data_IF_994759329750
#
_entry.id   IF_994759329750
#
_cell.length_a   1.000
_cell.length_b   1.000
_cell.length_c   1.000
_cell.angle_alpha   90.00
_cell.angle_beta   90.00
_cell.angle_gamma   90.00
#
_symmetry.space_group_name_H-M   'P 1'
#
loop_
_entity.id
_entity.type
_entity.pdbx_description
1 polymer ?
#
# COMPACT_ATOMS: atom_id res chain seq x y z
N UNK A 1 -8.06 62.35 41.20
CA UNK A 1 -8.67 61.52 40.53
C UNK A 1 -8.25 59.98 40.48
N UNK A 2 -8.30 59.79 41.49
CA UNK A 2 -9.78 59.60 41.88
C UNK A 2 -10.47 57.58 41.27
N UNK A 3 -10.71 57.23 42.27
CA UNK A 3 -11.43 55.58 41.67
C UNK A 3 -10.87 54.57 40.91
N UNK A 4 -10.99 53.50 40.86
CA UNK A 4 -11.31 52.06 41.54
C UNK A 4 -10.91 50.87 40.78
N UNK A 5 -10.83 49.70 41.69
CA UNK A 5 -11.67 49.40 43.18
C UNK A 5 -10.47 47.76 42.66
N UNK A 6 -10.04 46.71 44.01
CA UNK A 6 -10.31 46.59 45.42
C UNK A 6 -9.64 45.65 46.20
N UNK A 7 -9.15 45.26 47.45
CA UNK A 7 -8.80 44.82 48.30
C UNK A 7 -9.78 43.39 49.23
N UNK A 8 -9.43 42.49 48.72
CA UNK A 8 -9.50 41.91 50.29
C UNK A 8 -8.46 40.95 50.80
N UNK A 9 -8.30 41.13 52.12
CA UNK A 9 -7.39 40.35 53.08
C UNK A 9 -8.11 39.20 53.87
N UNK A 10 -7.28 38.43 53.81
CA UNK A 10 -7.79 37.32 54.68
C UNK A 10 -7.98 37.22 56.27
N UNK A 11 -9.17 36.84 56.60
CA UNK A 11 -9.47 36.47 57.91
C UNK A 11 -9.75 35.37 58.38
N UNK A 12 -8.94 35.06 59.35
CA UNK A 12 -8.59 34.04 60.39
C UNK A 12 -10.06 33.32 60.74
N UNK A 13 -10.04 32.20 60.86
CA UNK A 13 -11.11 31.48 62.00
C UNK A 13 -10.62 30.96 62.91
N UNK A 14 -11.29 30.68 64.03
CA UNK A 14 -10.62 30.18 64.64
C UNK A 14 -10.59 28.14 65.25
N UNK A 15 -9.68 27.50 65.63
CA UNK A 15 -10.08 26.08 66.08
C UNK A 15 -11.24 26.32 67.33
N UNK A 16 -11.41 24.76 67.63
CA UNK A 16 -11.98 23.94 68.30
C UNK A 16 -12.93 22.71 68.23
N UNK A 17 -12.68 21.54 68.51
CA UNK A 17 -13.59 20.93 69.04
C UNK A 17 -14.55 19.73 67.71
N UNK A 18 -14.85 18.55 67.63
CA UNK A 18 -13.81 17.23 67.59
C UNK A 18 -14.68 16.17 66.95
N UNK A 19 -14.01 14.63 67.27
CA UNK A 19 -14.58 13.76 67.60
C UNK A 19 -14.72 13.32 65.66
N UNK A 20 -13.64 12.02 65.40
CA UNK A 20 -13.65 10.70 65.39
C UNK A 20 -14.64 10.22 63.86
N UNK A 21 -14.69 10.30 62.89
CA UNK A 21 -15.21 9.25 61.89
C UNK A 21 -14.60 8.68 60.77
N UNK A 22 -14.12 7.32 60.94
CA UNK A 22 -14.05 6.29 60.08
C UNK A 22 -13.00 6.74 58.75
N UNK A 23 -11.91 6.00 58.82
CA UNK A 23 -10.74 5.50 57.62
C UNK A 23 -11.13 5.17 56.19
N UNK A 24 -12.27 4.91 55.84
CA UNK A 24 -13.35 4.31 54.78
C UNK A 24 -13.74 5.16 53.75
N UNK A 25 -14.30 6.55 53.95
CA UNK A 25 -14.49 7.01 53.06
C UNK A 25 -13.70 8.07 51.63
N UNK A 26 -12.32 8.17 52.29
CA UNK A 26 -11.30 8.99 51.12
C UNK A 26 -11.18 7.65 50.04
N UNK A 27 -11.06 6.40 49.65
CA UNK A 27 -10.74 5.34 49.02
C UNK A 27 -12.33 5.16 48.35
N UNK A 28 -13.36 5.20 48.72
CA UNK A 28 -14.84 5.30 47.45
C UNK A 28 -14.56 6.09 46.63
N UNK A 29 -13.90 7.43 47.21
CA UNK A 29 -14.45 8.53 45.81
C UNK A 29 -13.19 8.53 44.87
N UNK A 30 -12.04 7.50 44.66
CA UNK A 30 -11.35 8.14 43.83
C UNK A 30 -11.79 6.51 42.63
N UNK A 31 -12.49 5.84 43.20
CA UNK A 31 -12.89 4.67 42.97
C UNK A 31 -14.34 4.73 41.91
N UNK A 32 -14.83 5.73 42.09
CA UNK A 32 -15.88 6.20 41.18
C UNK A 32 -15.73 7.13 40.29
N UNK A 33 -14.37 7.64 40.13
CA UNK A 33 -13.89 8.62 39.11
C UNK A 33 -13.15 7.15 38.25
N UNK A 34 -12.92 6.36 38.04
CA UNK A 34 -12.25 5.33 37.67
C UNK A 34 -12.66 4.73 36.86
N UNK A 35 -14.14 4.10 37.10
CA UNK A 35 -15.17 3.36 36.61
C UNK A 35 -15.86 4.70 35.39
N UNK A 36 -16.16 5.73 35.73
CA UNK A 36 -16.68 6.79 34.77
C UNK A 36 -15.63 7.20 33.66
N UNK A 37 -14.39 6.97 34.10
CA UNK A 37 -13.44 7.31 32.94
C UNK A 37 -13.44 6.12 32.06
N UNK A 38 -13.73 4.76 32.67
CA UNK A 38 -13.76 3.63 31.75
C UNK A 38 -14.98 3.46 30.75
N UNK A 39 -15.94 4.12 31.02
CA UNK A 39 -17.15 3.64 30.13
C UNK A 39 -17.28 5.28 29.13
N UNK A 40 -16.43 5.88 29.12
CA UNK A 40 -16.19 7.13 27.99
C UNK A 40 -15.81 6.67 26.94
N UNK A 41 -15.92 5.72 25.49
CA UNK A 41 -15.55 5.80 24.04
C UNK A 41 -14.60 5.33 23.68
N UNK A 42 -14.88 3.63 24.50
CA UNK A 42 -14.08 3.30 23.13
C UNK A 42 -15.55 3.12 22.04
N UNK A 43 -15.56 4.10 21.25
CA UNK A 43 -16.20 4.24 20.27
C UNK A 43 -15.42 3.14 19.11
N UNK A 44 -16.23 1.99 18.82
CA UNK A 44 -15.80 1.45 17.65
C UNK A 44 -16.13 2.23 16.34
N UNK A 45 -14.60 2.60 15.98
CA UNK A 45 -14.42 2.73 14.37
C UNK A 45 -14.78 2.05 13.38
N UNK A 46 -15.99 1.58 13.73
CA UNK A 46 -16.11 0.27 12.34
C UNK A 46 -15.53 1.24 10.72
N UNK A 47 -14.45 1.05 10.21
CA UNK A 47 -14.57 1.30 9.38
C UNK A 47 -15.16 0.72 8.15
N UNK A 48 -16.12 1.63 7.86
CA UNK A 48 -17.16 1.16 6.52
C UNK A 48 -16.13 0.55 5.40
N UNK A 49 -15.84 -0.05 5.42
CA UNK A 49 -15.36 -1.01 4.17
C UNK A 49 -16.10 -0.79 2.84
N UNK A 50 -15.32 0.57 2.44
CA UNK A 50 -16.10 1.36 1.10
C UNK A 50 -15.31 0.12 0.04
N UNK A 51 -15.61 -0.63 -0.66
CA UNK A 51 -15.06 -1.57 -1.21
C UNK A 51 -15.18 -1.00 -2.89
N UNK A 52 -14.27 -0.34 -3.02
CA UNK A 52 -13.69 0.33 -4.36
C UNK A 52 -14.36 -0.23 -5.43
N UNK A 53 -15.30 0.54 -6.44
CA UNK A 53 -16.00 0.14 -7.70
C UNK A 53 -14.69 -0.10 -8.94
N UNK A 54 -15.09 -1.00 -9.04
CA UNK A 54 -13.97 -1.79 -10.19
C UNK A 54 -14.87 -2.13 -11.96
N UNK A 55 -14.29 -1.22 -12.65
CA UNK A 55 -14.89 -1.23 -13.86
C UNK A 55 -13.45 -2.04 -15.00
N UNK A 56 -14.29 -3.00 -15.40
CA UNK A 56 -13.01 -3.77 -16.65
C UNK A 56 -13.90 -3.70 -18.08
N UNK A 57 -13.14 -3.20 -18.44
CA UNK A 57 -12.95 -2.56 -20.09
C UNK A 57 -11.94 -2.95 -21.21
N UNK A 58 -12.97 -4.01 -21.70
CA UNK A 58 -12.36 -4.74 -22.70
C UNK A 58 -12.05 -4.31 -24.12
N UNK A 59 -10.86 -4.10 -24.36
CA UNK A 59 -10.10 -3.71 -26.10
C UNK A 59 -9.72 -4.69 -26.88
N UNK A 60 -10.87 -4.35 -27.93
CA UNK A 60 -10.15 -5.82 -28.69
C UNK A 60 -10.36 -7.35 -28.21
N UNK A 61 -10.53 -7.46 -27.05
CA UNK A 61 -10.57 -9.09 -26.48
C UNK A 61 -11.68 -9.67 -26.88
N UNK A 62 -11.05 -10.83 -27.76
CA UNK A 62 -12.54 -11.85 -28.50
C UNK A 62 -13.66 -12.21 -26.98
N UNK A 63 -14.76 -12.13 -27.57
CA UNK A 63 -15.96 -12.72 -26.56
C UNK A 63 -15.61 -14.16 -26.10
N UNK A 64 -15.03 -14.68 -26.56
CA UNK A 64 -14.60 -16.09 -25.97
C UNK A 64 -13.34 -16.48 -24.85
N UNK A 65 -12.72 -15.19 -24.91
CA UNK A 65 -11.52 -14.66 -24.31
C UNK A 65 -11.62 -13.95 -22.76
N UNK A 66 -12.89 -13.28 -22.52
CA UNK A 66 -13.14 -11.83 -22.04
C UNK A 66 -13.81 -12.85 -20.20
N UNK A 67 -14.37 -14.11 -20.48
CA UNK A 67 -14.52 -14.57 -18.75
C UNK A 67 -13.29 -15.11 -18.44
N UNK A 68 -12.32 -15.54 -19.30
CA UNK A 68 -10.97 -15.88 -18.72
C UNK A 68 -10.42 -14.74 -18.26
N UNK A 69 -9.76 -13.41 -18.71
CA UNK A 69 -9.82 -12.69 -18.82
C UNK A 69 -10.09 -11.72 -17.36
N UNK A 70 -11.50 -11.64 -17.41
CA UNK A 70 -12.10 -10.91 -16.14
C UNK A 70 -11.48 -12.32 -14.95
N UNK A 71 -11.69 -13.43 -15.14
CA UNK A 71 -11.29 -14.50 -14.04
C UNK A 71 -9.52 -14.05 -13.56
N UNK A 72 -9.08 -14.22 -14.55
CA UNK A 72 -8.06 -13.38 -14.01
C UNK A 72 -7.82 -12.16 -13.45
N UNK A 73 -8.35 -10.88 -14.21
CA UNK A 73 -7.93 -9.78 -13.06
C UNK A 73 -8.83 -9.87 -12.07
N UNK A 74 -9.95 -10.45 -11.48
CA UNK A 74 -10.44 -10.70 -10.58
C UNK A 74 -9.66 -11.51 -9.49
N UNK A 75 -9.18 -12.26 -9.79
CA UNK A 75 -7.97 -13.42 -9.09
C UNK A 75 -6.67 -12.36 -8.72
N UNK A 76 -6.51 -11.28 -9.55
CA UNK A 76 -5.52 -10.81 -9.68
C UNK A 76 -5.75 -9.37 -8.41
N UNK A 77 -6.74 -8.91 -8.00
CA UNK A 77 -7.34 -8.22 -7.46
C UNK A 77 -7.50 -8.90 -5.91
N UNK A 78 -8.05 -10.10 -5.98
CA UNK A 78 -7.94 -10.94 -4.41
C UNK A 78 -7.26 -11.52 -3.84
N UNK A 79 -5.79 -11.71 -4.50
CA UNK A 79 -4.64 -11.72 -4.43
C UNK A 79 -3.93 -10.71 -3.55
N UNK A 80 -3.80 -9.72 -4.63
CA UNK A 80 -3.30 -8.14 -3.75
C UNK A 80 -4.42 -7.90 -2.56
N UNK A 81 -5.56 -7.58 -2.56
CA UNK A 81 -5.80 -7.10 -1.44
C UNK A 81 -6.09 -8.13 0.03
N UNK A 82 -5.82 -9.30 -0.45
CA UNK A 82 -5.30 -10.32 0.65
C UNK A 82 -4.33 -10.10 1.19
N UNK A 83 -3.51 -9.53 0.47
CA UNK A 83 -1.90 -9.29 0.88
C UNK A 83 -1.99 -7.84 1.73
N UNK A 84 -2.14 -6.83 0.90
CA UNK A 84 -1.69 -5.37 1.04
C UNK A 84 -3.25 -4.46 2.19
N UNK A 85 -4.60 -5.68 1.95
CA UNK A 85 -5.75 -5.02 2.27
C UNK A 85 -6.47 -4.22 1.38
N UNK A 86 -7.47 -3.94 1.61
CA UNK A 86 -8.47 -3.71 0.56
C UNK A 86 -7.91 -1.88 -0.10
N UNK A 87 -8.26 -2.04 -1.39
CA UNK A 87 -7.55 -1.12 -2.18
C UNK A 87 -8.44 0.43 -1.43
N UNK A 88 -6.99 1.66 -1.45
CA UNK A 88 -7.05 2.76 -1.21
C UNK A 88 -8.36 3.74 -1.67
N UNK A 89 -8.40 3.31 -3.21
CA UNK A 89 -9.63 4.21 -3.88
C UNK A 89 -10.75 3.62 -3.71
N UNK A 90 -11.99 4.78 -4.16
CA UNK A 90 -13.17 4.24 -3.90
C UNK A 90 -13.46 4.22 -5.29
N UNK A 91 -12.87 4.30 -6.56
CA UNK A 91 -13.28 3.95 -7.85
C UNK A 91 -12.06 3.42 -8.93
N UNK A 92 -11.54 2.54 -9.68
CA UNK A 92 -10.46 2.18 -10.24
C UNK A 92 -11.24 1.89 -11.61
N UNK A 93 -10.43 2.10 -13.08
CA UNK A 93 -10.81 1.00 -14.00
C UNK A 93 -9.52 0.46 -14.60
N UNK A 94 -9.98 -1.20 -15.27
CA UNK A 94 -8.87 -1.75 -15.84
C UNK A 94 -9.15 -1.71 -16.49
N UNK A 95 -8.21 -1.53 -17.75
CA UNK A 95 -8.66 -1.12 -19.23
C UNK A 95 -7.66 -2.64 -20.07
N UNK A 96 -8.14 -3.68 -20.13
CA UNK A 96 -7.53 -4.64 -20.91
C UNK A 96 -7.69 -4.75 -22.26
N UNK A 97 -6.36 -4.90 -22.84
CA UNK A 97 -6.24 -4.34 -24.65
C UNK A 97 -5.28 -5.99 -24.98
N UNK A 98 -6.22 -6.56 -25.96
CA UNK A 98 -5.33 -7.78 -26.84
C UNK A 98 -4.36 -6.87 -27.82
N UNK A 99 -3.26 -7.51 -27.51
CA UNK A 99 -1.77 -6.72 -28.79
C UNK A 99 -1.90 -8.74 -29.47
N UNK A 100 -2.16 -8.62 -30.65
CA UNK A 100 -1.67 -9.73 -32.13
C UNK A 100 -0.12 -10.07 -31.60
N UNK A 101 -0.03 -11.50 -31.84
CA UNK A 101 1.33 -11.70 -31.62
C UNK A 101 2.08 -11.63 -30.43
N UNK A 102 1.77 -11.00 -29.35
CA UNK A 102 2.24 -11.12 -28.10
C UNK A 102 3.59 -12.33 -27.82
N UNK A 103 4.22 -12.75 -27.16
CA UNK A 103 4.91 -13.39 -26.66
C UNK A 103 5.16 -14.30 -25.15
N UNK A 104 4.41 -12.93 -24.40
CA UNK A 104 3.94 -13.36 -22.68
C UNK A 104 2.72 -12.93 -22.60
N UNK A 105 2.40 -13.29 -22.01
CA UNK A 105 1.10 -13.00 -21.37
C UNK A 105 0.41 -12.00 -21.30
N UNK A 106 1.18 -11.03 -20.59
CA UNK A 106 0.80 -9.33 -20.44
C UNK A 106 2.30 -8.37 -20.73
N UNK A 107 3.08 -8.88 -22.47
CA UNK A 107 3.85 -7.94 -22.61
C UNK A 107 3.80 -6.53 -22.33
N UNK A 108 3.33 -6.09 -21.81
CA UNK A 108 2.93 -4.27 -21.23
C UNK A 108 1.80 -3.70 -20.59
N UNK A 109 2.33 -3.11 -19.57
CA UNK A 109 1.17 -2.08 -18.31
C UNK A 109 1.75 -1.60 -17.92
N UNK A 110 0.49 -0.77 -17.60
CA UNK A 110 1.16 0.74 -16.59
C UNK A 110 -0.34 1.42 -15.55
N UNK A 111 0.22 2.02 -14.74
CA UNK A 111 -0.88 2.49 -13.85
C UNK A 111 -0.71 4.01 -14.49
N UNK A 112 -2.08 4.23 -15.14
CA UNK A 112 -2.46 5.53 -15.38
C UNK A 112 -3.06 6.38 -14.48
N UNK A 113 -2.45 7.74 -13.74
CA UNK A 113 -3.14 8.25 -12.22
C UNK A 113 -4.15 9.86 -13.04
N UNK A 114 -4.48 9.15 -13.40
CA UNK A 114 -5.88 10.49 -14.05
C UNK A 114 -6.98 10.05 -12.91
N UNK A 115 -8.21 10.68 -13.27
CA UNK A 115 -9.57 10.75 -12.60
C UNK A 115 -10.76 10.07 -13.48
N UNK A 116 -11.11 8.36 -13.39
CA UNK A 116 -10.64 7.72 -12.57
C UNK A 116 -9.03 6.79 -12.64
N UNK A 117 -8.33 6.31 -11.91
CA UNK A 117 -7.29 6.19 -11.89
C UNK A 117 -7.17 4.82 -12.77
N UNK A 118 -6.71 4.53 -13.45
CA UNK A 118 -6.90 3.42 -14.45
C UNK A 118 -5.54 2.59 -14.46
N UNK A 119 -6.12 0.99 -14.49
CA UNK A 119 -4.93 -0.15 -14.84
C UNK A 119 -4.89 -0.78 -16.13
N UNK A 120 -3.79 -0.37 -16.89
CA UNK A 120 -3.94 -0.63 -18.25
C UNK A 120 -2.69 -1.70 -18.71
N UNK A 121 -3.79 -3.14 -19.03
CA UNK A 121 -3.02 -4.43 -19.25
C UNK A 121 -3.33 -4.61 -20.97
N UNK A 122 -1.68 -4.60 -21.44
CA UNK A 122 -2.11 -5.21 -22.95
C UNK A 122 -1.37 -6.77 -22.80
N UNK A 123 -2.09 -7.28 -23.08
CA UNK A 123 -2.16 -9.06 -22.92
C UNK A 123 -2.25 -9.54 -24.22
N UNK A 124 -1.85 -11.28 -24.25
CA UNK A 124 -2.46 -12.11 -25.30
C UNK A 124 -3.43 -12.74 -24.51
N UNK A 125 -4.56 -12.03 -25.03
CA UNK A 125 -5.86 -13.15 -24.38
C UNK A 125 -6.24 -14.58 -24.98
N UNK A 126 -4.87 -14.93 -25.78
CA UNK A 126 -5.36 -16.32 -26.01
C UNK A 126 -4.46 -17.14 -24.90
N UNK A 127 -3.27 -16.79 -24.65
CA UNK A 127 -2.94 -17.13 -23.28
C UNK A 127 -3.53 -17.98 -22.03
N UNK A 128 -2.77 -19.06 -21.98
CA UNK A 128 -3.90 -19.87 -20.69
C UNK A 128 -3.97 -19.17 -19.03
N UNK A 129 -5.08 -19.69 -18.58
CA UNK A 129 -5.50 -18.45 -17.26
C UNK A 129 -4.14 -19.05 -16.14
N UNK A 130 -3.73 -20.31 -16.50
CA UNK A 130 -2.35 -20.64 -15.84
C UNK A 130 -1.33 -19.59 -16.07
N UNK A 131 -1.35 -19.15 -17.19
CA UNK A 131 -0.29 -18.31 -17.49
C UNK A 131 -0.08 -17.22 -17.35
N UNK A 132 -1.64 -16.72 -17.11
CA UNK A 132 -2.17 -15.44 -16.75
C UNK A 132 -1.73 -15.51 -15.18
N UNK A 133 -2.50 -16.47 -14.42
CA UNK A 133 -2.03 -16.18 -13.02
C UNK A 133 -0.62 -16.51 -12.67
N UNK A 134 0.31 -16.94 -13.17
CA UNK A 134 1.93 -17.38 -12.88
C UNK A 134 2.57 -16.28 -13.79
N UNK A 135 2.18 -15.19 -14.16
CA UNK A 135 2.62 -13.61 -14.96
C UNK A 135 2.18 -12.54 -13.42
N UNK A 136 3.72 -12.25 -13.20
CA UNK A 136 3.68 -11.01 -12.54
C UNK A 136 3.29 -9.77 -12.38
N UNK A 137 2.82 -9.23 -13.37
CA UNK A 137 3.00 -8.08 -14.00
C UNK A 137 1.48 -7.94 -13.65
N UNK A 138 0.31 -8.01 -13.20
CA UNK A 138 -0.74 -7.50 -12.63
C UNK A 138 -0.37 -6.92 -11.55
N UNK A 139 0.12 -7.96 -10.67
CA UNK A 139 0.22 -8.14 -8.95
C UNK A 139 0.94 -6.60 -8.71
N UNK A 140 2.32 -6.45 -9.86
CA UNK A 140 3.28 -5.10 -9.51
C UNK A 140 2.47 -4.04 -9.86
N UNK A 141 1.32 -4.03 -10.85
CA UNK A 141 0.47 -3.05 -11.41
C UNK A 141 -0.10 -2.08 -10.17
N UNK A 142 -0.83 -3.24 -9.85
CA UNK A 142 -1.82 -3.61 -8.66
C UNK A 142 -1.63 -2.79 -6.91
N UNK A 143 0.14 -3.54 -7.17
CA UNK A 143 0.62 -3.04 -6.04
C UNK A 143 1.01 -1.38 -5.81
N UNK A 144 1.39 -0.28 -6.99
CA UNK A 144 1.92 0.69 -6.63
C UNK A 144 0.34 1.84 -6.94
N UNK A 145 -1.22 1.04 -6.33
CA UNK A 145 -2.33 1.82 -6.23
C UNK A 145 -2.12 1.90 -4.58
N UNK A 146 -1.37 0.65 -3.86
CA UNK A 146 -0.98 1.19 -2.29
C UNK A 146 0.21 2.43 -1.56
N UNK A 147 0.31 3.05 -2.98
CA UNK A 147 1.44 4.00 -2.68
C UNK A 147 0.25 5.68 -3.82
N UNK A 148 0.75 6.84 -2.64
CA UNK A 148 0.44 7.74 -3.35
C UNK A 148 1.55 8.01 -4.44
N UNK A 149 1.22 8.95 -5.52
CA UNK A 149 1.94 9.80 -6.18
C UNK A 149 2.88 10.57 -5.88
N UNK A 150 4.49 9.61 -5.69
CA UNK A 150 5.44 10.45 -5.15
C UNK A 150 6.46 11.24 -6.33
N UNK A 151 7.37 12.16 -5.84
CA UNK A 151 7.89 13.02 -6.46
C UNK A 151 9.05 12.13 -7.25
N UNK A 152 9.52 13.39 -8.18
CA UNK A 152 10.62 12.36 -9.43
C UNK A 152 11.92 11.71 -8.34
N UNK A 153 12.37 12.34 -7.36
CA UNK A 153 13.48 11.43 -6.68
C UNK A 153 13.08 10.42 -6.02
N UNK A 154 11.75 10.44 -5.43
CA UNK A 154 11.50 9.14 -5.05
C UNK A 154 10.94 8.09 -5.64
N UNK A 155 10.39 7.48 -7.08
CA UNK A 155 10.06 7.23 -7.78
C UNK A 155 10.79 5.72 -7.46
N UNK A 156 11.49 5.08 -7.38
CA UNK A 156 12.37 4.28 -7.25
C UNK A 156 11.83 3.66 -5.82
N UNK A 157 11.07 4.39 -4.86
CA UNK A 157 10.35 3.64 -3.54
C UNK A 157 8.54 3.09 -4.22
N UNK A 158 8.08 3.80 -4.91
CA UNK A 158 7.35 3.57 -5.66
C UNK A 158 7.32 1.84 -6.76
N UNK A 159 8.58 2.06 -7.27
CA UNK A 159 8.70 1.21 -7.95
C UNK A 159 9.55 -0.54 -7.42
N UNK A 160 10.53 -0.26 -6.10
CA UNK A 160 10.72 -1.02 -5.15
C UNK A 160 9.73 -1.61 -4.23
N UNK A 161 8.77 -1.04 -4.21
CA UNK A 161 7.80 -1.54 -3.35
C UNK A 161 7.37 -2.33 -4.48
N UNK A 162 6.77 -2.15 -6.02
CA UNK A 162 5.98 -2.64 -6.53
C UNK A 162 6.89 -4.35 -6.88
N UNK A 163 7.85 -3.71 -7.46
CA UNK A 163 8.73 -5.33 -7.29
C UNK A 163 9.28 -6.09 -6.12
N UNK A 164 9.05 -5.63 -5.19
CA UNK A 164 9.12 -6.44 -3.97
C UNK A 164 7.66 -6.78 -3.30
N UNK A 165 6.54 -6.20 -3.55
CA UNK A 165 5.17 -6.93 -3.23
C UNK A 165 4.26 -7.92 -4.59
N UNK A 166 4.93 -7.66 -5.99
CA UNK A 166 4.80 -8.78 -6.94
C UNK A 166 5.20 -10.08 -6.59
N UNK A 167 5.86 -10.15 -5.48
CA UNK A 167 6.45 -11.90 -5.29
C UNK A 167 5.95 -11.92 -3.54
N UNK A 168 5.67 -11.50 -3.19
CA UNK A 168 4.98 -11.45 -1.79
C UNK A 168 3.87 -11.90 -2.00
N UNK A 169 2.57 -11.00 -2.61
CA UNK A 169 1.44 -11.37 -3.24
C UNK A 169 1.47 -12.71 -3.82
N UNK A 170 2.58 -13.36 -4.57
CA UNK A 170 2.58 -14.74 -5.14
C UNK A 170 2.98 -15.71 -4.14
N UNK A 171 3.41 -15.20 -3.72
CA UNK A 171 3.99 -16.08 -2.12
C UNK A 171 2.66 -16.39 -1.19
N UNK A 172 2.04 -15.75 -0.98
CA UNK A 172 0.73 -15.31 0.05
C UNK A 172 -0.63 -16.32 -0.54
N UNK A 173 -0.23 -16.23 -2.34
CA UNK A 173 -1.38 -16.74 -3.11
C UNK A 173 -1.02 -18.10 -3.19
N UNK A 174 -0.03 -18.30 -2.45
CA UNK A 174 0.76 -19.88 -2.76
C UNK A 174 1.14 -20.13 -5.18
N UNK A 175 0.90 -19.04 -5.63
CA UNK A 175 1.36 -19.39 -7.20
C UNK A 175 3.03 -19.51 -7.19
N UNK A 176 3.54 -19.28 -6.07
CA UNK A 176 4.93 -19.20 -6.00
C UNK A 176 5.33 -19.97 -4.49
N UNK A 177 5.80 -21.16 -4.39
CA UNK A 177 6.80 -21.67 -3.36
C UNK A 177 7.60 -20.45 -2.92
N UNK A 178 8.32 -20.93 -1.12
CA UNK A 178 9.22 -20.18 -0.69
C UNK A 178 10.48 -20.06 -1.58
N UNK A 179 10.70 -21.63 -2.37
CA UNK A 179 12.12 -21.61 -2.69
C UNK A 179 12.36 -20.68 -3.93
N UNK A 180 10.98 -20.57 -4.88
CA UNK A 180 10.70 -19.65 -6.19
C UNK A 180 10.89 -18.20 -5.64
N UNK A 181 10.54 -17.50 -4.59
CA UNK A 181 10.18 -16.34 -3.76
C UNK A 181 11.53 -16.36 -3.99
N UNK A 182 12.87 -16.76 -2.61
CA UNK A 182 14.01 -16.78 -2.73
C UNK A 182 14.58 -16.62 -3.67
N UNK A 183 14.26 -17.42 -4.53
CA UNK A 183 15.31 -17.65 -6.14
C UNK A 183 15.05 -16.47 -7.00
N UNK A 184 13.56 -16.10 -6.95
CA UNK A 184 13.09 -14.55 -7.75
C UNK A 184 13.69 -13.03 -6.89
N UNK A 185 13.75 -13.43 -6.13
CA UNK A 185 14.00 -12.24 -5.09
C UNK A 185 15.73 -12.32 -4.92
N UNK A 186 16.13 -13.14 -5.41
CA UNK A 186 17.51 -13.14 -5.01
C UNK A 186 18.52 -12.74 -6.71
N UNK A 187 17.95 -13.03 -7.61
CA UNK A 187 17.82 -12.88 -8.92
C UNK A 187 17.51 -11.43 -9.18
N UNK A 188 16.91 -10.87 -8.44
CA UNK A 188 16.43 -9.50 -8.13
C UNK A 188 17.59 -8.33 -7.84
N UNK A 189 18.27 -9.27 -6.48
CA UNK A 189 19.62 -8.24 -6.80
C UNK A 189 20.56 -8.62 -7.38
N UNK A 190 20.71 -9.27 -7.98
CA UNK A 190 21.78 -9.95 -8.84
C UNK A 190 21.96 -8.71 -10.07
N UNK A 191 20.10 -8.76 -10.66
CA UNK A 191 20.04 -7.94 -11.78
C UNK A 191 20.23 -5.96 -11.48
N UNK A 192 19.76 -6.06 -10.54
CA UNK A 192 20.13 -4.86 -9.58
C UNK A 192 21.77 -3.87 -9.10
N UNK A 193 22.19 -5.29 -8.94
CA UNK A 193 23.65 -4.46 -8.73
C UNK A 193 24.57 -5.08 -10.02
N UNK A 194 24.72 -5.53 -10.75
CA UNK A 194 25.20 -5.35 -12.12
C UNK A 194 25.15 -4.52 -12.85
N UNK A 195 24.09 -3.82 -12.76
CA UNK A 195 23.50 -2.11 -13.39
C UNK A 195 24.20 -1.35 -12.79
N UNK A 196 24.49 -1.17 -11.75
CA UNK A 196 25.05 0.20 -10.45
C UNK A 196 26.31 0.05 -10.97
N UNK A 197 27.28 -1.32 -11.38
CA UNK A 197 28.56 -1.10 -11.91
C UNK A 197 28.50 -0.72 -13.28
N UNK A 198 27.23 -0.65 -14.24
CA UNK A 198 27.14 -0.31 -15.53
C UNK A 198 26.75 2.09 -15.52
N UNK A 199 26.37 2.11 -14.55
CA UNK A 199 25.73 3.74 -14.25
C UNK A 199 26.13 3.57 -12.53
N UNK A 200 26.47 4.15 -12.33
CA UNK A 200 27.55 4.44 -11.00
C UNK A 200 26.99 5.87 -10.41
N UNK A 201 26.45 5.86 -9.44
CA UNK A 201 26.04 7.09 -8.64
C UNK A 201 25.43 7.54 -7.40
N UNK A 202 24.21 8.35 -6.73
CA UNK A 202 23.87 8.56 -5.71
C UNK A 202 22.11 7.16 -6.33
N UNK A 203 21.50 7.12 -5.32
CA UNK A 203 20.58 6.56 -5.55
C UNK A 203 19.43 7.20 -6.56
N UNK A 204 19.37 8.31 -6.15
CA UNK A 204 18.48 9.43 -6.77
C UNK A 204 19.16 9.93 -8.21
N UNK A 205 20.19 10.41 -8.05
CA UNK A 205 20.78 10.82 -9.78
C UNK A 205 20.71 9.62 -10.69
N UNK A 206 21.02 8.40 -10.14
CA UNK A 206 20.57 7.20 -11.08
C UNK A 206 19.11 6.89 -11.29
N UNK A 207 18.04 6.85 -10.80
CA UNK A 207 16.84 7.26 -10.72
C UNK A 207 16.41 8.03 -11.72
N UNK A 208 16.84 9.62 -11.77
CA UNK A 208 16.16 10.91 -12.28
C UNK A 208 17.05 10.69 -13.74
N UNK A 209 18.42 9.91 -14.06
CA UNK A 209 18.53 10.10 -15.27
C UNK A 209 17.80 8.69 -16.35
N UNK A 210 17.41 7.76 -15.33
CA UNK A 210 16.84 6.30 -15.99
C UNK A 210 15.14 6.63 -16.38
N UNK A 211 14.84 7.50 -15.92
CA UNK A 211 13.45 8.05 -16.31
C UNK A 211 13.41 8.88 -17.88
N UNK A 212 14.58 9.73 -17.38
CA UNK A 212 14.52 11.12 -18.99
C UNK A 212 15.03 10.50 -19.93
N UNK A 213 15.17 9.00 -19.48
CA UNK A 213 16.16 8.01 -21.17
C UNK A 213 14.47 7.56 -21.67
N UNK A 214 13.22 6.91 -20.92
CA UNK A 214 12.05 6.50 -20.98
C UNK A 214 12.17 5.32 -21.54
N UNK A 215 13.27 4.35 -21.04
CA UNK A 215 12.73 2.97 -21.34
C UNK A 215 12.07 2.02 -20.62
N UNK A 216 11.28 2.04 -20.70
CA UNK A 216 10.16 1.76 -19.94
C UNK A 216 10.30 0.12 -19.28
N UNK A 217 11.13 -0.53 -21.01
CA UNK A 217 10.85 -1.75 -20.95
C UNK A 217 12.24 -2.63 -20.15
N UNK A 218 13.49 -1.66 -19.97
CA UNK A 218 14.43 -1.71 -19.30
C UNK A 218 14.35 -1.16 -17.68
N UNK A 219 13.49 -0.58 -17.63
CA UNK A 219 13.22 -0.27 -15.84
C UNK A 219 12.62 -1.43 -15.58
N UNK A 220 11.68 -2.20 -15.73
CA UNK A 220 11.05 -3.81 -15.22
C UNK A 220 12.18 -4.86 -15.20
N UNK A 221 12.97 -4.53 -16.39
CA UNK A 221 14.62 -5.00 -16.04
C UNK A 221 15.61 -4.51 -14.88
N UNK A 222 15.43 -3.68 -13.85
CA UNK A 222 16.18 -3.03 -13.07
C UNK A 222 15.70 -2.00 -12.16
N UNK A 223 14.25 -2.22 -11.79
CA UNK A 223 13.54 -1.86 -10.28
C UNK A 223 13.83 -3.01 -9.41
N UNK A 224 14.39 -4.37 -9.74
CA UNK A 224 15.35 -5.41 -9.05
C UNK A 224 16.80 -4.64 -8.42
N UNK A 225 16.98 -3.51 -8.75
CA UNK A 225 17.54 -2.66 -8.45
C UNK A 225 17.71 -1.99 -6.52
N UNK A 226 16.27 -2.56 -6.32
CA UNK A 226 16.31 -1.53 -4.40
C UNK A 226 16.57 -2.61 -3.14
N UNK A 227 16.18 -3.98 -4.01
CA UNK A 227 16.09 -5.10 -2.90
C UNK A 227 17.28 -5.14 -1.98
N UNK A 228 18.74 -4.51 -2.52
CA UNK A 228 20.08 -5.13 -1.89
C UNK A 228 20.15 -3.96 -0.90
N UNK A 229 19.12 -2.76 -0.82
CA UNK A 229 19.52 -1.76 0.07
C UNK A 229 19.02 -2.28 1.68
N UNK A 230 17.72 -3.41 1.46
CA UNK A 230 17.42 -3.13 2.70
C UNK A 230 17.82 -4.31 3.78
N UNK A 231 18.83 -4.58 3.54
CA UNK A 231 19.22 -5.49 3.97
C UNK A 231 20.50 -6.19 4.35
N UNK A 232 21.80 -4.86 4.30
CA UNK A 232 22.82 -4.56 4.63
C UNK A 232 22.55 -3.35 5.62
N UNK A 233 22.25 -2.94 5.68
CA UNK A 233 21.91 -1.45 7.02
C UNK A 233 20.95 -1.92 7.93
#
# INVERSE_FOLDING_TARGET
>A
MSWAKGSFVAKSIPMFFAHCFGRGACIMMLRVCSVLFGLLSFQSMAAEIDIAEIDIIDISVPDAEKVKVKLWVDHGLDAVSKTLGPLPQKRIEIEVIQQRNAREPVPFAEVIRDNPIKVKLTVDAFATLDDFIEDWTLYHELSHLYLPYLDYPSFWLTEGFATYMQYVVMLNSQIINRQSFIERMRDGFIRGANQIKKHPGRLADVADDMWQRGHLSEFIGLVRRFLLKLIIN
#
